data_IF_620531267740
#
_entry.id   IF_620531267740
#
_cell.length_a   1.000
_cell.length_b   1.000
_cell.length_c   1.000
_cell.angle_alpha   90.00
_cell.angle_beta   90.00
_cell.angle_gamma   90.00
#
_symmetry.space_group_name_H-M   'P 1'
#
loop_
_entity.id
_entity.type
_entity.pdbx_description
1 polymer ?
#
# COMPACT_ATOMS: atom_id res chain seq x y z
N UNK A 1 16.73 6.57 13.26
CA UNK A 1 16.76 7.62 12.24
C UNK A 1 15.25 8.56 12.66
N UNK A 2 15.21 9.70 12.76
CA UNK A 2 13.84 9.95 12.99
C UNK A 2 12.76 9.84 11.41
N UNK A 3 11.98 9.18 11.65
CA UNK A 3 11.05 9.17 10.37
C UNK A 3 10.67 10.57 10.04
N UNK A 4 10.61 11.33 8.69
CA UNK A 4 9.95 12.26 8.42
C UNK A 4 8.68 11.83 7.71
N UNK A 5 7.31 12.21 8.09
CA UNK A 5 6.01 12.04 7.62
C UNK A 5 6.15 13.10 5.76
N UNK A 6 5.80 12.13 5.29
CA UNK A 6 5.72 12.39 3.52
C UNK A 6 4.37 11.73 2.61
N UNK A 7 3.59 13.17 2.56
CA UNK A 7 2.67 12.55 1.70
C UNK A 7 2.74 12.02 0.20
N UNK A 8 2.02 10.49 -0.11
CA UNK A 8 1.85 9.93 -1.67
C UNK A 8 1.65 10.72 -2.48
N UNK A 9 0.82 11.84 -2.36
CA UNK A 9 0.01 12.57 -3.83
C UNK A 9 1.09 13.77 -3.88
N UNK A 10 1.73 14.33 -2.88
CA UNK A 10 2.69 15.30 -3.14
C UNK A 10 3.79 14.75 -3.47
N UNK A 11 4.56 13.48 -3.46
CA UNK A 11 5.61 13.19 -3.82
C UNK A 11 6.02 12.98 -4.91
N UNK A 12 6.91 12.98 -5.85
CA UNK A 12 7.62 13.27 -7.20
C UNK A 12 7.50 11.72 -8.00
N UNK A 13 6.64 11.69 -8.36
CA UNK A 13 6.46 10.42 -9.16
C UNK A 13 7.78 9.67 -9.69
N UNK A 14 8.60 10.34 -9.69
CA UNK A 14 9.70 10.33 -10.35
C UNK A 14 11.18 10.68 -9.65
N UNK A 15 10.59 10.73 -8.18
CA UNK A 15 11.73 11.24 -7.52
C UNK A 15 13.18 10.65 -7.31
N UNK A 16 13.99 11.52 -6.85
CA UNK A 16 15.49 10.78 -7.34
C UNK A 16 15.77 9.62 -6.40
N UNK A 17 15.35 9.48 -5.19
CA UNK A 17 15.03 8.63 -4.27
C UNK A 17 14.95 7.74 -4.84
N UNK A 18 13.68 7.64 -5.11
CA UNK A 18 12.61 6.75 -5.61
C UNK A 18 13.61 5.90 -6.86
N UNK A 19 14.06 6.42 -7.87
CA UNK A 19 15.40 6.08 -8.59
C UNK A 19 15.70 5.54 -8.10
N UNK A 20 16.70 5.78 -7.28
CA UNK A 20 17.48 4.91 -6.76
C UNK A 20 17.61 3.29 -5.99
N UNK A 21 16.72 3.98 -4.79
CA UNK A 21 15.78 2.74 -3.94
C UNK A 21 15.41 1.65 -4.79
N UNK A 22 14.94 2.30 -5.86
CA UNK A 22 13.61 1.26 -6.76
C UNK A 22 12.76 0.41 -5.79
N UNK A 23 12.53 0.81 -4.72
CA UNK A 23 11.60 -0.28 -3.79
C UNK A 23 10.40 1.25 -3.06
N UNK A 24 8.98 0.88 -3.21
CA UNK A 24 8.51 2.06 -2.27
C UNK A 24 7.45 1.00 -1.29
N UNK A 25 7.79 1.79 -0.14
CA UNK A 25 6.47 1.77 1.06
C UNK A 25 5.33 2.41 0.60
N UNK A 26 4.18 2.07 0.62
CA UNK A 26 2.64 2.91 0.91
C UNK A 26 2.14 2.54 1.87
N UNK A 27 1.35 3.59 2.55
CA UNK A 27 1.50 2.95 3.95
C UNK A 27 -0.04 4.11 4.36
N UNK A 28 -0.57 3.46 5.56
CA UNK A 28 -2.53 4.30 5.80
C UNK A 28 -1.73 5.09 6.72
N UNK A 29 -1.66 6.28 6.75
CA UNK A 29 -1.32 7.70 7.22
C UNK A 29 -0.82 7.56 8.60
N UNK A 30 -2.25 6.61 9.52
CA UNK A 30 -2.44 6.88 11.12
C UNK A 30 -0.95 6.19 11.17
N UNK A 31 -0.48 5.20 10.75
CA UNK A 31 0.38 4.22 11.16
C UNK A 31 1.70 5.09 11.59
N UNK A 32 1.79 5.85 11.01
CA UNK A 32 3.03 6.97 11.55
C UNK A 32 2.90 7.44 12.55
N UNK A 33 1.86 7.55 13.14
CA UNK A 33 1.67 7.98 15.02
C UNK A 33 1.31 6.76 15.31
N UNK A 34 0.45 5.50 15.37
CA UNK A 34 0.20 4.61 16.12
C UNK A 34 1.34 3.62 16.23
N UNK A 35 2.15 2.89 14.95
CA UNK A 35 2.79 2.31 15.36
C UNK A 35 4.04 2.61 14.56
N UNK A 36 5.01 3.63 15.13
CA UNK A 36 6.28 4.51 14.75
C UNK A 36 7.12 3.39 14.47
N UNK A 37 7.38 2.54 15.57
CA UNK A 37 8.62 1.34 15.53
C UNK A 37 8.05 0.01 14.22
N UNK A 38 7.06 0.04 13.54
CA UNK A 38 6.47 -0.89 12.67
C UNK A 38 6.64 -0.21 11.14
N UNK A 39 6.33 0.74 11.41
CA UNK A 39 6.60 1.90 10.11
C UNK A 39 8.08 1.79 9.99
N UNK A 40 8.88 2.45 10.90
CA UNK A 40 10.75 2.21 10.98
C UNK A 40 11.54 1.17 10.19
N UNK A 41 10.94 0.13 10.43
CA UNK A 41 11.47 -1.79 10.26
C UNK A 41 10.93 -1.94 8.38
N UNK A 42 9.73 -1.33 8.00
CA UNK A 42 8.90 -1.67 6.46
C UNK A 42 9.56 -0.34 6.18
N UNK A 43 10.25 0.63 6.08
CA UNK A 43 10.63 2.19 5.79
C UNK A 43 12.30 1.49 5.27
N UNK A 44 12.59 0.83 5.98
CA UNK A 44 14.51 0.13 5.78
C UNK A 44 14.80 0.25 3.98
N UNK A 45 15.66 0.68 3.54
CA UNK A 45 15.68 0.64 1.76
C UNK A 45 14.34 0.88 1.37
N UNK A 46 13.36 1.79 1.85
CA UNK A 46 12.22 1.76 1.19
C UNK A 46 12.46 3.30 0.57
N UNK A 47 11.30 3.88 -0.26
CA UNK A 47 10.66 5.29 -0.02
C UNK A 47 9.33 4.78 0.66
N UNK A 48 9.49 5.46 1.88
CA UNK A 48 7.97 5.25 2.49
C UNK A 48 7.49 7.08 2.58
N UNK A 49 5.86 6.60 2.13
CA UNK A 49 4.99 7.32 1.37
C UNK A 49 3.28 7.24 2.12
N UNK A 50 3.10 7.97 2.51
CA UNK A 50 1.77 7.90 3.67
C UNK A 50 0.93 8.31 3.20
N UNK A 51 -0.58 8.14 3.19
CA UNK A 51 -1.94 8.45 2.48
C UNK A 51 -3.02 8.05 3.10
N UNK A 52 -3.99 9.08 3.51
CA UNK A 52 -5.73 8.50 3.76
C UNK A 52 -6.53 8.42 2.99
N UNK A 53 -7.11 7.28 2.47
CA UNK A 53 -8.44 6.92 2.26
C UNK A 53 -9.60 7.34 2.59
N UNK A 54 -9.73 8.03 3.71
CA UNK A 54 -10.71 8.81 4.20
C UNK A 54 -10.50 10.49 3.63
N UNK A 55 -9.38 10.89 3.55
CA UNK A 55 -8.74 12.35 3.01
C UNK A 55 -8.83 12.14 1.40
N UNK A 56 -8.40 11.44 1.20
CA UNK A 56 -8.11 10.81 -0.60
C UNK A 56 -9.02 10.23 -1.07
N UNK A 57 -9.34 10.41 -2.08
CA UNK A 57 -10.72 9.46 -3.12
C UNK A 57 -9.71 8.22 -3.37
N UNK A 58 -9.65 6.87 -3.88
CA UNK A 58 -9.21 5.89 -4.30
C UNK A 58 -8.24 6.05 -5.47
N UNK A 59 -9.36 6.65 -6.68
CA UNK A 59 -8.79 6.51 -7.91
C UNK A 59 -7.19 8.19 -8.31
N UNK A 60 -7.52 9.13 -7.45
CA UNK A 60 -6.37 9.80 -7.44
C UNK A 60 -5.08 9.26 -7.05
N UNK A 61 -5.32 8.15 -5.74
CA UNK A 61 -4.28 7.30 -5.14
C UNK A 61 -3.88 6.23 -6.59
N UNK A 62 -4.82 6.11 -6.71
CA UNK A 62 -4.56 4.65 -7.78
C UNK A 62 -3.56 5.65 -8.95
N UNK A 63 -4.13 6.24 -9.84
CA UNK A 63 -3.53 7.36 -10.85
C UNK A 63 -2.10 7.85 -10.41
N UNK A 64 -2.12 8.21 -8.90
CA UNK A 64 -0.20 8.78 -8.58
C UNK A 64 0.65 7.52 -8.66
N UNK A 65 -0.30 6.39 -8.48
CA UNK A 65 1.03 4.93 -7.96
C UNK A 65 1.11 4.33 -9.82
N UNK A 66 -0.01 4.72 -10.64
CA UNK A 66 0.32 3.87 -11.72
C UNK A 66 1.23 5.06 -12.42
N UNK A 67 0.97 6.50 -12.24
CA UNK A 67 1.93 7.28 -12.28
C UNK A 67 3.50 7.27 -12.14
N UNK A 68 3.37 6.66 -10.96
CA UNK A 68 5.02 6.09 -10.51
C UNK A 68 5.70 4.93 -11.24
N UNK A 69 4.85 3.73 -11.54
CA UNK A 69 4.85 2.75 -12.01
C UNK A 69 5.47 2.72 -13.32
N UNK A 70 4.90 3.81 -14.18
CA UNK A 70 4.97 3.76 -15.65
C UNK A 70 6.50 4.55 -15.71
N UNK A 71 6.92 5.27 -14.56
CA UNK A 71 8.21 6.18 -14.94
C UNK A 71 9.18 5.47 -14.27
N UNK A 72 9.02 5.12 -13.16
CA UNK A 72 10.13 4.12 -12.33
C UNK A 72 9.98 2.66 -12.84
N UNK A 73 11.09 2.16 -12.79
CA UNK A 73 11.32 0.56 -12.83
C UNK A 73 11.14 0.11 -11.44
N UNK A 74 10.00 -0.04 -10.69
CA UNK A 74 10.23 -0.83 -9.11
C UNK A 74 10.77 -2.68 -9.13
N UNK A 75 11.31 -2.42 -8.20
CA UNK A 75 11.55 -3.80 -7.71
C UNK A 75 10.57 -4.58 -6.79
N UNK A 76 10.14 -3.79 -5.89
CA UNK A 76 9.13 -4.11 -4.75
C UNK A 76 8.12 -2.58 -4.32
N UNK A 77 7.31 -3.14 -4.19
CA UNK A 77 6.33 -2.40 -3.80
C UNK A 77 4.97 -3.02 -2.26
N UNK A 78 5.29 -2.54 -1.58
CA UNK A 78 4.51 -2.89 -0.14
C UNK A 78 4.02 -2.12 0.48
N UNK A 79 2.62 -2.57 0.60
CA UNK A 79 1.27 -1.90 1.12
C UNK A 79 1.16 -2.37 2.76
N UNK A 80 1.70 -1.55 3.41
CA UNK A 80 0.62 -1.72 5.16
C UNK A 80 -0.07 -0.63 5.67
N UNK A 81 -1.30 -1.21 5.96
CA UNK A 81 -2.15 -0.69 6.72
C UNK A 81 -2.50 -1.33 8.19
N UNK A 82 -3.32 -0.58 8.55
CA UNK A 82 -4.03 -1.23 10.07
C UNK A 82 -4.92 -2.08 8.96
N UNK A 83 -5.83 -3.33 10.12
CA UNK A 83 -6.55 -3.87 9.68
C UNK A 83 -7.91 -3.67 10.45
N UNK A 84 -8.81 -4.33 9.73
CA UNK A 84 -10.28 -3.81 9.98
C UNK A 84 -11.21 -2.39 9.49
N UNK A 85 -9.98 -1.54 8.93
CA UNK A 85 -10.62 -0.54 8.36
C UNK A 85 -11.02 -0.33 6.96
N UNK A 86 -12.34 0.34 6.81
CA UNK A 86 -13.00 0.58 5.27
C UNK A 86 -12.08 0.94 4.25
N UNK A 87 -11.43 2.46 4.75
CA UNK A 87 -10.75 2.98 3.66
C UNK A 87 -9.24 2.06 3.68
N UNK A 88 -8.89 1.97 4.93
CA UNK A 88 -7.70 0.90 4.86
C UNK A 88 -6.95 0.09 3.57
N UNK A 89 -8.09 -0.73 3.39
CA UNK A 89 -8.50 -1.71 2.79
C UNK A 89 -8.29 -1.43 1.12
N UNK A 90 -8.64 -0.04 0.93
CA UNK A 90 -8.75 0.53 -0.32
C UNK A 90 -7.52 0.89 -1.09
N UNK A 91 -6.82 1.24 0.25
CA UNK A 91 -5.04 1.59 -0.49
C UNK A 91 -4.39 0.18 -1.37
N UNK A 92 -5.01 -1.60 -0.95
CA UNK A 92 -4.25 -2.48 -1.09
C UNK A 92 -4.96 -2.41 -2.78
N UNK A 93 -6.04 -2.19 -2.54
CA UNK A 93 -7.19 -2.12 -4.04
C UNK A 93 -6.52 -1.09 -4.76
N UNK A 94 -5.53 -0.22 -4.25
CA UNK A 94 -5.32 1.24 -5.19
C UNK A 94 -4.05 1.06 -6.37
N UNK A 95 -3.44 -0.08 -5.44
CA UNK A 95 -1.86 -0.58 -5.52
C UNK A 95 -2.21 -2.01 -6.86
N UNK A 96 -3.10 -2.72 -6.89
CA UNK A 96 -3.50 -3.65 -7.51
C UNK A 96 -3.91 -3.18 -8.58
N UNK A 97 -4.65 -2.11 -8.69
CA UNK A 97 -5.45 -1.83 -10.15
C UNK A 97 -4.45 -0.60 -11.13
N UNK A 98 -3.22 -0.09 -9.94
CA UNK A 98 -1.92 0.81 -10.41
C UNK A 98 -1.47 -0.22 -11.11
N UNK A 99 -1.27 -0.95 -10.65
CA UNK A 99 -0.37 -2.38 -11.41
C UNK A 99 -0.84 -2.95 -12.53
N UNK A 100 -2.45 -3.38 -12.44
CA UNK A 100 -3.49 -3.77 -13.80
C UNK A 100 -3.33 -2.94 -14.89
N UNK A 101 -3.70 -1.56 -14.43
CA UNK A 101 -3.70 -1.05 -15.05
C UNK A 101 -2.41 -0.08 -16.35
N UNK A 102 -1.18 -0.78 -15.47
CA UNK A 102 0.61 -0.12 -16.33
C UNK A 102 0.42 -1.56 -16.41
N UNK A 103 0.28 -2.57 -16.20
CA UNK A 103 0.87 -3.76 -16.84
C UNK A 103 2.13 -4.31 -16.45
N UNK A 104 3.01 -3.22 -15.45
CA UNK A 104 3.49 -3.28 -15.18
C UNK A 104 4.07 -4.66 -14.06
N UNK A 105 4.82 -5.39 -14.14
CA UNK A 105 5.38 -6.88 -13.33
C UNK A 105 5.81 -6.49 -12.45
N UNK A 106 5.50 -5.84 -11.04
CA UNK A 106 6.23 -5.36 -9.94
C UNK A 106 5.78 -6.26 -8.97
N UNK A 107 6.52 -6.53 -7.94
CA UNK A 107 6.66 -7.33 -6.85
C UNK A 107 5.86 -6.48 -5.15
N UNK A 108 4.46 -6.99 -5.83
CA UNK A 108 3.69 -6.20 -4.72
C UNK A 108 3.82 -7.12 -3.63
N UNK A 109 3.92 -6.67 -2.49
CA UNK A 109 3.45 -7.46 -1.06
C UNK A 109 2.80 -6.82 -0.19
N UNK A 110 1.46 -7.44 0.41
CA UNK A 110 0.60 -6.36 1.29
C UNK A 110 0.47 -6.86 2.91
N UNK A 111 0.51 -5.60 3.63
CA UNK A 111 0.76 -6.20 4.88
C UNK A 111 -0.71 -5.40 5.73
N UNK A 112 -0.91 -6.35 6.86
CA UNK A 112 -2.07 -5.39 7.84
C UNK A 112 -1.20 -5.46 9.45
N UNK A 113 -1.98 -4.47 9.91
CA UNK A 113 -1.47 -4.42 11.36
C UNK A 113 -2.93 -4.98 12.14
N UNK A 114 -2.79 -6.47 13.23
CA UNK A 114 -3.24 -6.85 13.98
C UNK A 114 -3.00 -7.16 15.18
N UNK A 115 -3.43 -6.13 16.60
CA UNK A 115 -2.75 -7.17 17.63
C UNK A 115 -1.16 -6.22 17.72
N UNK A 116 -0.98 -5.17 16.89
CA UNK A 116 0.96 -4.83 17.49
C UNK A 116 1.34 -5.28 16.26
N UNK A 117 0.82 -6.75 15.04
CA UNK A 117 1.96 -7.26 14.38
C UNK A 117 1.23 -7.09 13.08
N UNK A 118 2.67 -6.82 12.13
CA UNK A 118 2.41 -6.72 10.52
C UNK A 118 2.12 -8.51 10.43
N UNK A 119 0.88 -8.74 10.01
CA UNK A 119 0.63 -9.99 8.86
C UNK A 119 0.97 -9.68 7.68
N UNK A 120 1.40 -10.51 6.84
CA UNK A 120 1.45 -10.80 5.31
C UNK A 120 0.26 -10.85 4.77
N UNK A 121 -0.44 -10.66 3.84
CA UNK A 121 -2.10 -11.27 3.16
C UNK A 121 -1.29 -11.25 1.70
N UNK A 122 -2.06 -12.04 1.09
CA UNK A 122 -1.54 -12.73 0.02
C UNK A 122 -2.77 -11.80 -1.25
N UNK A 123 -1.92 -11.35 -2.42
CA UNK A 123 -2.61 -11.00 -3.68
C UNK A 123 -4.11 -11.51 -3.49
N UNK A 124 -4.41 -12.77 -3.49
CA UNK A 124 -5.60 -13.33 -3.29
C UNK A 124 -6.39 -12.97 -2.52
N UNK A 125 -6.33 -12.92 -1.09
CA UNK A 125 -7.10 -12.45 -0.22
C UNK A 125 -7.38 -10.92 -0.54
N UNK A 126 -6.92 -9.88 -0.77
CA UNK A 126 -7.00 -8.51 -1.22
C UNK A 126 -8.19 -8.58 -2.19
N UNK A 127 -7.74 -9.42 -3.67
CA UNK A 127 -8.86 -9.54 -4.62
C UNK A 127 -10.07 -10.09 -3.90
N UNK A 128 -9.79 -11.08 -3.42
CA UNK A 128 -11.20 -11.31 -2.68
C UNK A 128 -11.98 -10.78 -1.59
N UNK A 129 -11.36 -9.83 -0.69
CA UNK A 129 -11.81 -8.95 0.21
C UNK A 129 -13.52 -7.99 -1.12
N UNK A 130 -12.88 -7.47 -2.04
CA UNK A 130 -13.91 -6.59 -3.16
C UNK A 130 -15.28 -7.40 -2.81
N UNK A 131 -15.07 -9.40 -3.41
CA UNK A 131 -16.23 -9.95 -3.92
C UNK A 131 -17.08 -10.68 -2.63
N UNK A 132 -18.06 -9.62 -1.97
CA UNK A 132 -18.97 -9.98 -0.88
C UNK A 132 -19.52 -11.66 -0.84
N UNK A 133 -19.83 -11.89 -2.31
CA UNK A 133 -20.51 -12.75 -2.75
C UNK A 133 -19.79 -14.02 -2.77
N UNK A 134 -18.29 -13.87 -2.59
CA UNK A 134 -17.76 -14.71 -2.53
C UNK A 134 -17.33 -15.22 -1.33
N UNK A 135 -17.35 -14.35 -0.82
CA UNK A 135 -16.91 -13.96 1.52
C UNK A 135 -17.82 -14.85 1.86
N UNK A 136 -19.19 -14.54 1.80
CA UNK A 136 -20.65 -15.40 2.42
C UNK A 136 -20.36 -16.44 1.52
N UNK A 137 -19.45 -17.18 0.40
CA UNK A 137 -19.43 -18.57 0.07
C UNK A 137 -18.20 -19.46 1.29
N UNK A 138 -17.39 -18.82 1.39
CA UNK A 138 -16.62 -18.87 2.18
C UNK A 138 -16.86 -19.12 3.36
N UNK A 139 -17.51 -18.21 4.25
CA UNK A 139 -18.63 -17.67 6.01
C UNK A 139 -19.05 -19.34 5.83
N UNK A 140 -19.96 -19.79 4.47
CA UNK A 140 -21.12 -21.11 4.75
C UNK A 140 -20.41 -22.24 4.26
N UNK A 141 -19.15 -21.81 4.10
CA UNK A 141 -18.19 -23.29 3.92
C UNK A 141 -17.17 -23.82 5.25
N UNK A 142 -17.69 -23.05 6.28
CA UNK A 142 -16.85 -22.68 7.50
C UNK A 142 -18.64 -23.49 8.61
#
# INVERSE_FOLDING_TARGET
>A
MSLTYRRLTEFNVAGRELREKRRLLVYGSCIFHEYPDILSRFSEGRVALGVCLEAEHLNVVALKLASIFARVDLEEVVVLTVDGSPHCIQLHHAVEEARKVTGRQINVRHFVIEGGEALEVSPEAVKVARYLSKIQRLLNKT
#
